data_IF_683064611193
#
_entry.id   IF_683064611193
#
_cell.length_a   1.000
_cell.length_b   1.000
_cell.length_c   1.000
_cell.angle_alpha   90.00
_cell.angle_beta   90.00
_cell.angle_gamma   90.00
#
_symmetry.space_group_name_H-M   'P 1'
#
loop_
_entity.id
_entity.type
_entity.pdbx_description
1 polymer ?
#
# COMPACT_ATOMS: atom_id res chain seq x y z
N UNK A 1 -51.23 -40.64 32.88
CA UNK A 1 -49.98 -39.75 33.21
C UNK A 1 -49.30 -39.09 31.74
N UNK A 2 -49.80 -37.78 31.42
CA UNK A 2 -49.25 -37.18 30.47
C UNK A 2 -48.35 -36.32 30.80
N UNK A 3 -46.73 -36.71 30.32
CA UNK A 3 -45.71 -35.47 30.76
C UNK A 3 -46.18 -34.30 29.59
N UNK A 4 -46.61 -33.24 30.74
CA UNK A 4 -46.88 -31.62 29.88
C UNK A 4 -45.42 -31.54 29.67
N UNK A 5 -45.00 -31.38 28.05
CA UNK A 5 -43.88 -30.61 27.83
C UNK A 5 -44.41 -29.12 28.21
N UNK A 6 -42.91 -28.77 29.20
CA UNK A 6 -43.08 -27.70 29.71
C UNK A 6 -42.48 -26.86 28.04
N UNK A 7 -43.47 -26.51 26.97
CA UNK A 7 -42.57 -25.89 26.15
C UNK A 7 -42.34 -23.71 26.85
N UNK A 8 -41.32 -24.10 26.44
CA UNK A 8 -40.80 -22.58 27.20
C UNK A 8 -41.28 -21.65 26.54
N UNK A 9 -42.25 -20.94 25.82
CA UNK A 9 -42.58 -19.34 25.24
C UNK A 9 -41.62 -18.30 25.73
N UNK A 10 -40.68 -17.94 24.63
CA UNK A 10 -40.33 -17.05 24.94
C UNK A 10 -40.79 -15.99 24.52
N UNK A 11 -41.90 -15.17 25.53
CA UNK A 11 -42.32 -14.41 25.20
C UNK A 11 -41.53 -12.97 25.10
N UNK A 12 -41.52 -12.61 23.42
CA UNK A 12 -40.52 -11.41 23.39
C UNK A 12 -40.98 -10.54 23.62
N UNK A 13 -42.52 -9.65 23.58
CA UNK A 13 -42.61 -8.64 24.14
C UNK A 13 -42.31 -8.67 25.72
N UNK A 14 -42.75 -9.33 26.52
CA UNK A 14 -42.00 -9.76 27.84
C UNK A 14 -40.59 -9.43 28.03
N UNK A 15 -39.64 -9.58 27.24
CA UNK A 15 -38.38 -9.50 27.04
C UNK A 15 -38.08 -8.26 26.48
N UNK A 16 -38.54 -7.37 25.49
CA UNK A 16 -38.22 -6.07 25.12
C UNK A 16 -38.59 -5.27 26.17
N UNK A 17 -40.21 -5.59 26.90
CA UNK A 17 -40.06 -4.60 28.02
C UNK A 17 -39.16 -4.63 29.20
N UNK A 18 -38.36 -5.97 29.54
CA UNK A 18 -37.60 -6.03 30.36
C UNK A 18 -36.11 -5.08 29.95
N UNK A 19 -36.47 -5.07 29.10
CA UNK A 19 -34.76 -4.43 28.40
C UNK A 19 -35.30 -3.12 28.03
N UNK A 20 -36.33 -2.51 27.76
CA UNK A 20 -37.07 -1.08 28.04
C UNK A 20 -36.65 -0.36 29.47
N UNK A 21 -37.15 -1.47 30.61
CA UNK A 21 -37.11 -0.75 32.18
C UNK A 21 -35.47 -0.73 32.36
N UNK A 22 -34.44 -1.74 31.57
CA UNK A 22 -33.22 -1.27 32.49
C UNK A 22 -32.69 -0.32 31.18
N UNK A 23 -32.80 0.33 29.97
CA UNK A 23 -32.59 1.05 29.07
C UNK A 23 -31.16 1.59 29.30
N UNK A 24 -31.14 2.33 30.68
CA UNK A 24 -30.36 3.38 31.43
C UNK A 24 -29.11 2.35 31.68
N UNK A 25 -28.84 0.97 32.20
CA UNK A 25 -28.07 0.10 31.84
C UNK A 25 -27.76 -0.27 31.07
N UNK A 26 -28.07 -0.84 29.83
CA UNK A 26 -27.84 -0.96 29.01
C UNK A 26 -26.99 -0.02 28.30
N UNK A 27 -27.72 1.55 28.09
CA UNK A 27 -26.63 2.92 27.82
C UNK A 27 -25.47 2.62 28.32
N UNK A 28 -25.73 2.51 29.80
CA UNK A 28 -24.38 2.71 30.43
C UNK A 28 -23.16 1.63 30.12
N UNK A 29 -23.48 0.37 29.71
CA UNK A 29 -22.74 -0.36 29.40
C UNK A 29 -22.15 -0.43 27.75
N UNK A 30 -23.11 0.29 26.77
CA UNK A 30 -22.51 0.80 25.78
C UNK A 30 -21.69 1.75 25.93
N UNK A 31 -21.49 3.03 26.61
CA UNK A 31 -20.71 3.66 27.00
C UNK A 31 -19.25 3.34 27.05
N UNK A 32 -19.37 2.77 28.76
CA UNK A 32 -18.50 1.91 28.59
C UNK A 32 -17.47 0.99 27.92
N UNK A 33 -18.31 0.70 27.12
CA UNK A 33 -17.78 -0.21 25.37
C UNK A 33 -17.02 0.46 24.73
N UNK A 34 -18.03 1.87 24.50
CA UNK A 34 -17.30 3.04 23.48
C UNK A 34 -15.80 2.98 23.70
N UNK A 35 -16.19 3.90 25.17
CA UNK A 35 -14.83 4.38 25.49
C UNK A 35 -13.71 3.71 25.73
N UNK A 36 -13.81 2.59 25.91
CA UNK A 36 -12.80 1.42 25.57
C UNK A 36 -12.04 1.24 24.69
N UNK A 37 -13.26 0.74 23.75
CA UNK A 37 -12.75 0.53 22.26
C UNK A 37 -12.43 2.55 21.61
N UNK A 38 -12.63 2.91 22.31
CA UNK A 38 -12.26 4.15 21.58
C UNK A 38 -10.74 4.56 22.22
N UNK A 39 -10.41 4.27 23.30
CA UNK A 39 -9.05 4.63 23.90
C UNK A 39 -8.13 3.68 23.48
N UNK A 40 -8.68 2.18 22.73
CA UNK A 40 -7.83 1.71 22.50
C UNK A 40 -7.46 1.71 20.96
N UNK A 41 -8.71 2.27 20.43
CA UNK A 41 -8.32 2.74 18.69
C UNK A 41 -7.15 4.07 18.82
N UNK A 42 -7.10 4.90 19.93
CA UNK A 42 -6.10 6.04 19.73
C UNK A 42 -5.07 6.02 19.97
N UNK A 43 -4.69 4.67 20.99
CA UNK A 43 -3.30 4.73 21.96
C UNK A 43 -2.81 3.30 20.98
N UNK A 44 -3.10 2.24 20.80
CA UNK A 44 -2.50 1.56 20.10
C UNK A 44 -2.83 0.95 19.00
N UNK A 45 -3.51 1.87 18.08
CA UNK A 45 -3.40 2.05 16.38
C UNK A 45 -2.63 2.93 16.06
N UNK A 46 -1.64 2.87 15.19
CA UNK A 46 -0.80 3.27 14.84
C UNK A 46 -1.51 3.79 13.30
N UNK A 47 -1.64 4.60 13.09
CA UNK A 47 -2.13 5.12 11.56
C UNK A 47 -1.31 4.94 10.57
N UNK A 48 -1.53 4.35 9.48
CA UNK A 48 -0.73 4.21 8.42
C UNK A 48 -0.75 5.12 7.25
N UNK A 49 -0.08 5.56 6.73
CA UNK A 49 0.04 7.06 5.60
C UNK A 49 0.19 6.41 4.34
N UNK A 50 0.19 6.36 3.37
CA UNK A 50 0.10 5.36 1.93
C UNK A 50 0.53 6.91 1.27
N UNK A 51 1.68 7.29 0.67
CA UNK A 51 1.88 7.76 -0.57
C UNK A 51 2.05 7.14 -1.68
N UNK A 52 1.57 7.38 -3.04
CA UNK A 52 1.72 7.07 -4.20
C UNK A 52 2.66 7.82 -5.38
N UNK A 53 3.33 6.99 -5.84
CA UNK A 53 3.46 7.52 -7.13
C UNK A 53 3.37 6.69 -8.27
N UNK A 54 2.92 6.91 -9.55
CA UNK A 54 2.83 6.52 -10.80
C UNK A 54 3.97 6.68 -11.74
N UNK A 55 4.69 6.02 -12.51
CA UNK A 55 5.43 6.17 -13.40
C UNK A 55 5.21 5.28 -14.81
N UNK A 56 5.61 6.11 -15.74
CA UNK A 56 5.32 5.34 -17.06
C UNK A 56 6.54 4.74 -17.83
N UNK A 57 6.87 3.64 -18.47
CA UNK A 57 7.82 2.34 -18.78
C UNK A 57 7.51 3.05 -20.48
N UNK A 58 8.50 3.90 -20.86
CA UNK A 58 8.56 4.43 -22.55
C UNK A 58 9.08 3.38 -23.01
N UNK A 59 9.40 2.60 -23.72
CA UNK A 59 9.74 1.78 -24.51
C UNK A 59 10.74 2.14 -25.68
N UNK A 60 11.19 3.72 -25.72
CA UNK A 60 11.05 4.19 -27.25
C UNK A 60 12.46 3.99 -27.70
N UNK A 61 12.88 2.39 -27.45
CA UNK A 61 14.30 1.87 -27.74
C UNK A 61 13.70 1.67 -29.50
N UNK A 62 12.40 1.51 -29.99
CA UNK A 62 11.86 1.21 -31.16
C UNK A 62 11.31 2.35 -32.30
N UNK A 63 12.03 3.45 -32.49
CA UNK A 63 11.29 4.54 -32.98
C UNK A 63 12.42 4.87 -34.34
N UNK A 64 12.82 3.70 -35.39
CA UNK A 64 13.51 3.89 -36.50
C UNK A 64 12.31 3.33 -37.67
N UNK A 65 11.82 4.53 -37.98
CA UNK A 65 10.77 4.21 -39.60
C UNK A 65 9.65 4.28 -39.43
N UNK A 66 9.14 5.06 -40.46
CA UNK A 66 7.60 5.40 -40.40
C UNK A 66 6.70 4.48 -40.33
N UNK A 67 6.38 3.70 -39.40
CA UNK A 67 5.33 2.72 -39.25
C UNK A 67 3.92 3.18 -38.05
N UNK A 68 2.96 3.01 -39.01
CA UNK A 68 1.85 2.95 -38.10
C UNK A 68 1.43 2.49 -36.83
N UNK A 69 1.13 2.91 -35.45
CA UNK A 69 1.23 2.58 -34.96
C UNK A 69 -0.01 1.34 -34.61
N UNK A 70 0.01 0.42 -34.88
CA UNK A 70 -0.79 -0.78 -34.17
C UNK A 70 -0.42 -1.40 -33.29
N UNK A 71 -0.90 -1.11 -31.73
CA UNK A 71 -0.46 -1.74 -30.53
C UNK A 71 -0.52 -3.05 -30.95
N UNK A 72 0.55 -3.99 -30.76
CA UNK A 72 0.27 -5.64 -31.22
C UNK A 72 0.25 -5.82 -29.80
N UNK A 73 -0.42 -7.48 -29.54
CA UNK A 73 0.00 -7.91 -28.80
C UNK A 73 0.96 -8.28 -27.50
N UNK A 74 1.85 -8.26 -28.55
CA UNK A 74 3.50 -8.83 -28.13
C UNK A 74 3.90 -7.77 -27.73
N UNK A 75 3.71 -6.18 -27.94
CA UNK A 75 4.12 -5.19 -27.89
C UNK A 75 3.67 -4.88 -26.28
N UNK A 76 2.40 -5.25 -26.17
CA UNK A 76 1.89 -5.07 -24.33
C UNK A 76 2.85 -5.94 -23.45
N UNK A 77 2.84 -7.34 -24.02
CA UNK A 77 3.30 -7.83 -23.48
C UNK A 77 4.75 -8.13 -22.42
N UNK A 78 5.67 -7.27 -24.08
CA UNK A 78 7.27 -7.10 -23.80
C UNK A 78 6.59 -6.08 -22.52
N UNK A 79 6.09 -4.83 -22.53
CA UNK A 79 5.59 -3.52 -22.01
C UNK A 79 5.92 -4.22 -20.43
N UNK A 80 4.95 -5.12 -20.27
CA UNK A 80 4.67 -5.88 -19.01
C UNK A 80 5.81 -6.43 -18.37
N UNK A 81 7.00 -7.32 -18.90
CA UNK A 81 8.14 -7.97 -18.81
C UNK A 81 9.02 -6.76 -18.00
N UNK A 82 8.88 -5.42 -19.03
CA UNK A 82 9.68 -4.54 -18.59
C UNK A 82 9.22 -3.68 -17.37
N UNK A 83 8.07 -3.48 -17.12
CA UNK A 83 7.15 -3.24 -15.66
C UNK A 83 8.30 -4.17 -14.68
N UNK A 84 7.64 -5.61 -14.97
CA UNK A 84 8.26 -6.18 -13.58
C UNK A 84 9.98 -6.31 -13.21
N UNK A 85 10.35 -6.45 -14.57
CA UNK A 85 12.18 -5.88 -14.15
C UNK A 85 12.29 -4.74 -13.82
N UNK A 86 11.88 -3.33 -14.01
CA UNK A 86 11.84 -2.25 -13.29
C UNK A 86 11.34 -2.06 -11.50
N UNK A 87 10.81 -3.12 -11.42
CA UNK A 87 10.27 -3.29 -10.33
C UNK A 87 11.17 -4.16 -9.23
N UNK A 88 11.84 -5.13 -10.24
CA UNK A 88 13.00 -5.78 -9.71
C UNK A 88 14.35 -4.59 -8.86
N UNK A 89 14.41 -3.93 -10.12
CA UNK A 89 15.76 -2.67 -10.16
C UNK A 89 15.00 -2.19 -8.60
N UNK A 90 13.62 -1.79 -8.63
CA UNK A 90 13.54 -0.87 -7.70
C UNK A 90 13.75 -1.18 -6.12
N UNK A 91 13.60 -2.29 -6.19
CA UNK A 91 13.86 -3.19 -4.96
C UNK A 91 15.08 -3.91 -4.92
N UNK A 92 15.89 -3.63 -5.67
CA UNK A 92 17.67 -3.53 -5.60
C UNK A 92 18.18 -3.39 -4.48
N UNK A 93 18.55 -3.75 -3.47
CA UNK A 93 19.94 -2.74 -2.51
C UNK A 93 20.76 -1.78 -2.86
N UNK A 94 21.45 -2.18 -4.27
CA UNK A 94 21.87 -0.75 -4.29
C UNK A 94 20.89 0.37 -4.93
N UNK A 95 19.36 0.22 -5.47
CA UNK A 95 18.76 0.95 -5.90
C UNK A 95 18.20 1.93 -4.31
N UNK A 96 17.68 0.90 -3.37
CA UNK A 96 17.62 1.43 -1.75
C UNK A 96 18.67 1.81 -1.17
N UNK A 97 19.65 1.48 -0.85
CA UNK A 97 20.94 1.87 -0.75
C UNK A 97 20.72 3.95 -1.06
N UNK A 98 20.89 3.81 -2.27
CA UNK A 98 20.94 5.30 -2.81
C UNK A 98 19.65 6.04 -2.85
N UNK A 99 18.67 5.73 -2.41
CA UNK A 99 17.25 6.44 -1.61
C UNK A 99 17.69 6.78 -0.42
N UNK A 100 18.01 5.91 0.61
CA UNK A 100 18.27 5.92 1.77
C UNK A 100 19.12 7.26 1.69
N UNK A 101 20.75 7.50 1.40
CA UNK A 101 21.43 8.19 1.30
C UNK A 101 20.47 9.54 0.80
N UNK A 102 19.57 10.02 -0.46
CA UNK A 102 18.83 10.73 -0.17
C UNK A 102 18.32 11.20 -0.15
N UNK A 103 17.68 10.23 0.90
CA UNK A 103 16.21 10.85 2.02
C UNK A 103 17.52 11.60 3.10
N UNK A 104 18.52 10.70 3.81
CA UNK A 104 19.35 11.18 4.74
C UNK A 104 19.70 12.58 4.39
N UNK A 105 20.20 13.15 2.97
CA UNK A 105 20.48 14.19 2.78
C UNK A 105 19.24 15.75 2.89
N UNK A 106 18.37 15.02 2.94
CA UNK A 106 17.16 15.96 3.27
C UNK A 106 16.81 16.15 4.66
N UNK A 107 16.89 14.50 5.35
CA UNK A 107 16.46 14.62 6.55
C UNK A 107 17.23 13.79 7.31
N UNK A 108 18.53 14.05 7.96
CA UNK A 108 19.29 13.59 9.13
C UNK A 108 18.44 12.32 9.74
N UNK A 109 17.54 12.38 10.40
CA UNK A 109 16.79 11.71 11.34
C UNK A 109 15.98 10.49 10.38
N UNK A 110 16.01 10.32 8.92
CA UNK A 110 15.35 9.30 8.33
C UNK A 110 16.55 8.08 7.99
N UNK A 111 16.68 7.29 9.34
CA UNK A 111 17.73 6.30 8.73
C UNK A 111 17.10 5.27 8.83
N UNK A 112 16.74 4.53 7.64
CA UNK A 112 16.37 3.48 7.17
C UNK A 112 17.28 1.94 6.84
N UNK A 113 17.02 1.02 7.42
CA UNK A 113 17.47 0.02 6.88
C UNK A 113 17.06 -0.89 5.65
N UNK A 114 17.46 -1.45 4.90
CA UNK A 114 17.29 -2.15 3.75
C UNK A 114 16.31 -2.73 3.76
N UNK A 115 16.20 -3.63 4.58
CA UNK A 115 14.92 -4.47 5.63
C UNK A 115 13.72 -3.65 5.63
N UNK A 116 13.76 -2.46 6.28
CA UNK A 116 12.09 -1.37 7.09
C UNK A 116 12.19 -0.91 5.31
N UNK A 117 13.06 -0.44 4.66
CA UNK A 117 12.90 0.86 3.41
C UNK A 117 12.01 -0.23 2.31
N UNK A 118 12.20 -1.73 2.36
CA UNK A 118 12.03 -2.65 1.43
C UNK A 118 10.67 -3.09 1.74
N UNK A 119 10.32 -3.08 3.15
CA UNK A 119 9.08 -4.06 3.87
C UNK A 119 8.03 -2.16 2.90
N UNK A 120 8.35 -1.09 3.34
CA UNK A 120 7.56 0.03 3.32
C UNK A 120 7.23 0.31 1.93
N UNK A 121 7.77 -0.47 0.87
CA UNK A 121 7.78 -0.16 -0.49
C UNK A 121 6.99 -1.50 -1.41
N UNK A 122 5.62 -1.10 -1.79
CA UNK A 122 4.97 -2.08 -2.66
C UNK A 122 5.04 -1.26 -3.85
N UNK A 123 5.11 -2.31 -5.07
CA UNK A 123 5.01 -1.53 -6.45
C UNK A 123 4.25 -2.67 -7.16
N UNK A 124 3.21 -2.06 -8.36
CA UNK A 124 2.33 -3.14 -9.24
C UNK A 124 2.27 -2.53 -10.15
N UNK A 125 2.02 -3.04 -11.18
CA UNK A 125 1.58 -2.74 -12.83
C UNK A 125 0.13 -2.49 -12.67
N UNK A 126 0.07 -0.90 -13.07
CA UNK A 126 -1.24 -0.83 -13.12
C UNK A 126 -2.52 -1.09 -14.28
N UNK A 127 -3.12 -2.12 -14.31
CA UNK A 127 -4.19 -2.87 -14.84
C UNK A 127 -3.58 -3.78 -16.21
N UNK A 128 -2.40 -3.97 -16.44
CA UNK A 128 -1.63 -4.17 -17.58
C UNK A 128 -1.18 -3.39 -18.91
N UNK A 129 -1.22 -2.47 -18.32
CA UNK A 129 -0.43 -1.24 -19.34
C UNK A 129 0.99 -1.13 -18.56
N UNK A 130 1.96 -0.14 -19.52
CA UNK A 130 3.24 0.06 -19.12
C UNK A 130 3.64 1.20 -18.14
N UNK A 131 2.27 1.31 -17.15
CA UNK A 131 2.17 2.35 -16.06
C UNK A 131 2.23 1.27 -14.85
N UNK A 132 3.17 1.60 -13.63
CA UNK A 132 3.09 1.06 -12.73
C UNK A 132 3.04 2.05 -11.10
N UNK A 133 2.61 1.31 -10.41
CA UNK A 133 2.21 2.09 -9.08
C UNK A 133 3.44 1.93 -7.61
N UNK A 134 4.02 2.87 -7.49
CA UNK A 134 4.88 2.41 -6.23
C UNK A 134 4.18 3.26 -4.87
N UNK A 135 3.50 2.33 -3.98
CA UNK A 135 3.27 2.40 -2.87
C UNK A 135 3.87 2.78 -1.82
N UNK A 136 3.89 3.71 -1.34
CA UNK A 136 5.15 3.50 0.15
C UNK A 136 4.02 3.85 0.96
N UNK A 137 4.10 2.65 1.99
CA UNK A 137 3.31 3.12 3.73
C UNK A 137 4.33 3.49 4.84
N UNK A 138 4.13 4.44 5.77
CA UNK A 138 4.56 5.16 6.39
C UNK A 138 4.02 5.44 7.56
N UNK A 139 4.07 5.82 8.91
CA UNK A 139 3.17 5.98 10.40
C UNK A 139 3.40 7.88 9.75
N UNK A 140 4.63 8.22 9.73
CA UNK A 140 4.37 9.63 9.21
C UNK A 140 4.21 9.74 7.95
N UNK A 141 2.92 10.82 7.27
CA UNK A 141 2.50 11.22 5.97
C UNK A 141 3.92 11.54 5.15
N UNK A 142 4.67 12.85 6.04
CA UNK A 142 5.81 13.41 5.15
C UNK A 142 6.82 12.40 5.17
N UNK A 143 7.18 11.38 5.95
CA UNK A 143 8.12 10.71 5.00
C UNK A 143 8.01 9.55 4.33
N UNK A 144 6.26 9.31 4.44
CA UNK A 144 5.81 8.59 3.26
C UNK A 144 5.79 8.94 2.07
N UNK A 145 5.74 10.62 1.73
CA UNK A 145 5.92 11.35 0.28
C UNK A 145 7.69 11.35 0.33
N UNK A 146 7.87 11.62 0.94
CA UNK A 146 9.76 12.33 1.01
C UNK A 146 10.32 10.43 0.24
N UNK A 147 9.87 9.61 0.92
CA UNK A 147 10.35 8.35 0.06
C UNK A 147 10.19 7.79 -1.25
N UNK A 148 8.49 8.14 -1.38
CA UNK A 148 7.71 8.16 -2.74
C UNK A 148 8.51 8.43 -3.87
N UNK A 149 8.26 10.47 -3.64
CA UNK A 149 9.46 10.75 -4.30
C UNK A 149 10.73 10.66 -4.49
N UNK A 150 11.44 10.49 -3.36
CA UNK A 150 12.91 10.18 -3.51
C UNK A 150 13.15 8.89 -4.42
N UNK A 151 12.29 7.93 -4.77
CA UNK A 151 12.21 7.01 -5.67
C UNK A 151 12.13 7.49 -7.00
N UNK A 152 10.94 8.26 -6.89
CA UNK A 152 10.61 8.58 -8.10
C UNK A 152 11.75 9.37 -8.74
N UNK A 153 12.61 9.92 -8.36
CA UNK A 153 13.84 10.73 -8.96
C UNK A 153 14.97 10.00 -9.27
N UNK A 154 15.11 8.73 -8.14
CA UNK A 154 16.28 8.10 -8.44
C UNK A 154 16.35 7.10 -9.41
N UNK A 155 15.04 6.36 -9.56
CA UNK A 155 14.65 5.08 -10.28
C UNK A 155 14.60 5.11 -11.76
N UNK A 156 14.50 6.21 -12.50
CA UNK A 156 14.70 6.38 -13.47
C UNK A 156 16.23 6.48 -13.84
N UNK A 157 16.85 7.16 -13.54
CA UNK A 157 18.25 7.45 -13.00
C UNK A 157 19.05 6.14 -13.19
N UNK A 158 18.85 5.33 -12.12
CA UNK A 158 19.27 3.87 -11.88
C UNK A 158 18.73 3.50 -13.05
N UNK A 159 17.87 2.74 -13.66
CA UNK A 159 17.28 2.02 -14.97
C UNK A 159 18.26 2.86 -16.08
N UNK A 160 18.59 3.90 -16.46
CA UNK A 160 19.46 4.53 -17.27
C UNK A 160 20.66 4.01 -17.23
N UNK A 161 21.38 4.30 -16.28
CA UNK A 161 23.00 3.50 -15.65
C UNK A 161 22.64 2.38 -16.35
N UNK A 162 22.20 1.05 -15.67
CA UNK A 162 22.01 0.00 -16.17
C UNK A 162 21.87 -0.32 -17.68
N UNK A 163 20.81 0.55 -18.37
CA UNK A 163 20.40 -0.12 -19.77
C UNK A 163 21.63 0.52 -20.74
N UNK A 164 22.14 1.69 -20.11
CA UNK A 164 23.35 2.24 -20.95
C UNK A 164 25.05 1.45 -20.41
N UNK A 165 25.01 1.00 -19.09
CA UNK A 165 25.80 0.01 -18.71
C UNK A 165 26.48 -1.50 -19.55
N UNK A 166 24.98 -1.47 -19.77
CA UNK A 166 24.90 -2.97 -20.50
C UNK A 166 25.25 -2.77 -22.10
N UNK A 167 25.24 -1.49 -22.75
CA UNK A 167 25.39 -1.86 -24.31
C UNK A 167 27.18 -1.77 -24.48
N UNK A 168 28.21 -1.95 -23.45
CA UNK A 168 29.25 -1.15 -23.32
C UNK A 168 29.68 -2.46 -23.11
N UNK A 169 29.96 -3.86 -24.07
CA UNK A 169 30.58 -5.15 -24.01
C UNK A 169 30.64 -5.77 -25.51
#
# INVERSE_FOLDING_TARGET
MEKEKDEIEIDLLALALAVWRKIWLVLAMAILGAAVAFSYAKFLVTPLYQAKAMMYVNNSAISLGNASFSISSGELSAAQSLVDTYIVIMKSRLTLDTVNEKIKAVDPECEYTYEELSGMITAAAVNGTEIFEIVVTNPDNQKAELIANTIADVLPKKIASIVEGSSVR
#
